data_IF_988155669689
#
_entry.id   IF_988155669689
#
_cell.length_a   1.000
_cell.length_b   1.000
_cell.length_c   1.000
_cell.angle_alpha   90.00
_cell.angle_beta   90.00
_cell.angle_gamma   90.00
#
_symmetry.space_group_name_H-M   'P 1'
#
loop_
_entity.id
_entity.type
_entity.pdbx_description
1 polymer ?
#
# COMPACT_ATOMS: atom_id res chain seq x y z
N UNK A 1 27.16 2.00 -39.52
CA UNK A 1 26.25 1.30 -38.98
C UNK A 1 26.24 0.96 -37.61
N UNK A 2 25.73 2.04 -36.64
CA UNK A 2 25.89 2.18 -35.29
C UNK A 2 24.70 2.88 -35.08
N UNK A 3 23.10 2.66 -35.21
CA UNK A 3 22.22 3.64 -34.98
C UNK A 3 21.03 2.92 -34.59
N UNK A 4 21.12 2.36 -34.29
CA UNK A 4 19.55 1.42 -33.28
C UNK A 4 20.16 1.38 -32.03
N UNK A 5 21.15 1.12 -31.26
CA UNK A 5 21.00 0.97 -29.65
C UNK A 5 20.61 2.04 -28.67
N UNK A 6 20.51 2.99 -28.97
CA UNK A 6 20.11 3.83 -27.33
C UNK A 6 18.71 3.67 -26.78
N UNK A 7 17.89 3.60 -28.28
CA UNK A 7 16.54 3.28 -28.50
C UNK A 7 15.84 2.37 -27.65
N UNK A 8 16.66 1.30 -28.34
CA UNK A 8 15.99 -0.08 -27.69
C UNK A 8 17.01 -0.13 -26.04
N UNK A 9 17.85 0.13 -25.91
CA UNK A 9 18.64 0.12 -24.38
C UNK A 9 17.66 0.96 -23.46
N UNK A 10 17.20 2.35 -24.18
CA UNK A 10 16.22 3.09 -23.22
C UNK A 10 15.10 2.50 -23.07
N UNK A 11 14.44 1.71 -24.02
CA UNK A 11 12.94 0.92 -24.13
C UNK A 11 13.49 -0.34 -23.24
N UNK A 12 14.41 -1.36 -23.35
CA UNK A 12 14.25 -2.28 -21.82
C UNK A 12 14.37 -1.61 -20.42
N UNK A 13 15.25 -0.21 -20.58
CA UNK A 13 15.07 0.00 -19.00
C UNK A 13 14.35 0.80 -18.52
N UNK A 14 13.40 1.30 -19.49
CA UNK A 14 11.94 2.03 -19.04
C UNK A 14 10.84 1.00 -18.21
N UNK A 15 11.07 -0.43 -19.17
CA UNK A 15 9.82 -1.10 -19.45
C UNK A 15 10.72 -2.25 -17.99
N UNK A 16 11.67 -2.35 -17.51
CA UNK A 16 12.34 -2.57 -16.18
C UNK A 16 12.02 -1.87 -15.27
N UNK A 17 11.58 -0.37 -15.40
CA UNK A 17 11.44 0.43 -14.17
C UNK A 17 9.90 0.37 -14.03
N UNK A 18 9.29 0.19 -15.20
CA UNK A 18 7.82 0.19 -15.40
C UNK A 18 6.90 -1.04 -14.34
N UNK A 19 8.11 -1.90 -14.31
CA UNK A 19 8.19 -3.71 -13.70
C UNK A 19 8.04 -3.38 -12.09
N UNK A 20 9.11 -2.09 -11.94
CA UNK A 20 9.48 -2.44 -10.65
C UNK A 20 8.24 -1.51 -9.72
N UNK A 21 7.85 -0.56 -10.55
CA UNK A 21 7.37 0.39 -10.18
C UNK A 21 5.64 -0.12 -9.83
N UNK A 22 5.12 -0.97 -10.87
CA UNK A 22 4.20 -2.13 -10.37
C UNK A 22 4.34 -3.03 -9.31
N UNK A 23 5.71 -3.61 -9.17
CA UNK A 23 6.12 -4.70 -8.06
C UNK A 23 5.81 -3.96 -6.74
N UNK A 24 6.40 -2.01 -6.54
CA UNK A 24 6.74 -1.59 -5.11
C UNK A 24 4.77 -0.85 -4.82
N UNK A 25 3.89 -0.94 -5.96
CA UNK A 25 2.95 -0.59 -5.58
C UNK A 25 2.06 -1.88 -4.70
N UNK A 26 2.45 -2.48 -5.53
CA UNK A 26 1.87 -3.86 -5.21
C UNK A 26 2.21 -4.79 -3.90
N UNK A 27 3.21 -4.05 -3.35
CA UNK A 27 3.93 -4.06 -2.36
C UNK A 27 3.23 -3.00 -0.93
N UNK A 28 3.07 -1.80 -1.88
CA UNK A 28 2.21 -1.02 -0.92
C UNK A 28 0.84 -1.00 -0.61
N UNK A 29 0.19 -1.81 -1.68
CA UNK A 29 -1.57 -2.49 -0.82
C UNK A 29 -1.71 -3.56 -0.48
N UNK A 30 -0.51 -4.37 -0.45
CA UNK A 30 -0.90 -5.56 0.17
C UNK A 30 -0.24 -5.17 2.11
N UNK A 31 0.82 -4.49 2.51
CA UNK A 31 0.91 -3.85 2.91
C UNK A 31 -0.03 -3.18 3.72
N UNK A 32 -0.61 -2.02 3.27
CA UNK A 32 -1.83 -1.18 3.72
C UNK A 32 -2.75 -2.32 4.20
N UNK A 33 -3.34 -2.90 3.59
CA UNK A 33 -4.45 -4.11 3.71
C UNK A 33 -3.65 -4.68 5.06
N UNK A 34 -2.46 -5.15 5.02
CA UNK A 34 -2.11 -6.18 6.12
C UNK A 34 -2.79 -5.38 7.75
N UNK A 35 -1.99 -3.82 7.41
CA UNK A 35 -2.23 -3.00 8.71
C UNK A 35 -3.90 -2.89 9.16
N UNK A 36 -4.39 -2.79 8.18
CA UNK A 36 -5.99 -2.38 8.18
C UNK A 36 -6.72 -3.63 8.76
N UNK A 37 -6.44 -4.51 8.36
CA UNK A 37 -6.57 -5.90 9.11
C UNK A 37 -6.54 -6.33 10.18
N UNK A 38 -4.89 -5.77 10.88
CA UNK A 38 -4.54 -5.83 12.27
C UNK A 38 -5.41 -4.72 12.87
N UNK A 39 -6.00 -3.55 12.22
CA UNK A 39 -6.27 -2.75 13.23
C UNK A 39 -7.84 -3.10 13.36
N UNK A 40 -8.43 -3.25 12.12
CA UNK A 40 -9.96 -4.16 12.69
C UNK A 40 -9.81 -5.10 13.41
N UNK A 41 -9.10 -6.11 13.63
CA UNK A 41 -8.82 -7.37 15.00
C UNK A 41 -9.06 -6.68 16.34
N UNK A 42 -8.15 -5.62 16.13
CA UNK A 42 -7.90 -4.58 17.34
C UNK A 42 -8.71 -3.97 17.85
N UNK A 43 -9.79 -3.46 16.36
CA UNK A 43 -10.83 -2.66 16.73
C UNK A 43 -12.10 -3.18 17.33
N UNK A 44 -12.34 -4.70 16.25
CA UNK A 44 -13.38 -5.54 17.18
C UNK A 44 -13.05 -6.67 18.22
N UNK A 45 -11.69 -6.48 18.48
CA UNK A 45 -11.24 -7.21 19.90
C UNK A 45 -11.57 -6.33 21.29
N UNK A 46 -11.34 -5.05 20.88
CA UNK A 46 -11.88 -4.26 22.38
C UNK A 46 -13.45 -3.81 22.27
N UNK A 47 -14.55 -4.12 21.10
CA UNK A 47 -15.61 -3.49 20.92
C UNK A 47 -16.02 -5.17 21.68
N UNK A 48 -15.58 -6.09 22.05
CA UNK A 48 -16.40 -7.01 22.37
C UNK A 48 -16.78 -7.31 23.87
N UNK A 49 -17.74 -7.26 24.06
CA UNK A 49 -18.42 -7.75 25.81
C UNK A 49 -17.09 -9.35 26.09
N UNK A 50 -16.88 -9.09 27.40
CA UNK A 50 -17.05 -8.00 28.73
C UNK A 50 -15.58 -7.10 28.47
N UNK A 51 -15.42 -7.10 27.29
CA UNK A 51 -13.92 -6.56 26.91
C UNK A 51 -13.76 -5.28 27.09
N UNK A 52 -15.32 -4.18 26.12
CA UNK A 52 -15.61 -3.02 26.23
C UNK A 52 -15.58 -2.16 27.42
N UNK A 53 -15.67 -3.14 28.24
CA UNK A 53 -16.41 -2.36 30.07
C UNK A 53 -14.35 -1.90 30.21
N UNK A 54 -13.69 -3.01 30.13
CA UNK A 54 -12.15 -3.26 30.80
C UNK A 54 -11.31 -2.18 29.99
N UNK A 55 -11.57 -2.74 28.47
CA UNK A 55 -11.06 -1.47 27.52
C UNK A 55 -11.25 0.02 27.64
N UNK A 56 -12.18 0.45 28.02
CA UNK A 56 -12.40 2.07 28.67
C UNK A 56 -11.89 2.30 29.87
N UNK A 57 -11.65 1.26 30.96
CA UNK A 57 -11.35 1.40 32.05
C UNK A 57 -9.63 1.61 31.68
N UNK A 58 -9.35 1.10 31.14
CA UNK A 58 -7.97 0.80 30.56
C UNK A 58 -6.90 1.91 29.23
N UNK A 59 -8.40 2.85 29.05
CA UNK A 59 -7.79 3.81 28.06
C UNK A 59 -7.74 3.27 26.44
N UNK A 60 -7.78 1.75 26.31
CA UNK A 60 -8.08 1.18 24.82
C UNK A 60 -9.02 1.82 23.80
N UNK A 61 -8.64 2.68 22.59
CA UNK A 61 -9.41 3.05 21.47
C UNK A 61 -9.63 2.87 20.67
N UNK A 62 -10.12 2.60 19.73
CA UNK A 62 -10.23 2.03 18.13
C UNK A 62 -8.93 2.54 17.78
N UNK A 63 -7.89 2.15 16.66
CA UNK A 63 -6.92 2.23 15.65
C UNK A 63 -8.03 2.65 14.42
N UNK A 64 -7.23 3.88 14.15
CA UNK A 64 -7.46 4.29 12.67
C UNK A 64 -7.18 3.11 11.44
N UNK A 65 -7.89 3.59 10.34
CA UNK A 65 -6.99 2.81 9.50
C UNK A 65 -6.23 3.25 8.37
N UNK A 66 -5.15 2.50 7.38
CA UNK A 66 -4.63 3.20 6.69
C UNK A 66 -5.18 3.29 5.38
N UNK A 67 -5.48 4.91 4.71
CA UNK A 67 -5.98 5.02 3.68
C UNK A 67 -5.05 5.40 2.40
N UNK A 68 -5.56 4.57 1.10
CA UNK A 68 -5.04 5.38 -0.07
C UNK A 68 -5.13 6.65 0.00
N UNK A 69 -4.20 7.95 -0.44
CA UNK A 69 -4.31 8.56 -1.20
C UNK A 69 -5.36 9.02 -1.93
N UNK A 70 -5.85 9.84 -2.35
CA UNK A 70 -6.86 9.79 -4.06
C UNK A 70 -5.46 9.55 -4.76
N UNK A 71 -6.47 8.99 -5.90
CA UNK A 71 -5.29 8.52 -6.95
C UNK A 71 -3.69 7.66 -6.93
N UNK A 72 -3.73 7.13 -5.75
CA UNK A 72 -2.63 6.16 -5.55
C UNK A 72 -3.40 4.49 -6.05
N UNK A 73 -4.49 4.83 -6.99
CA UNK A 73 -4.56 3.63 -7.48
C UNK A 73 -4.36 3.50 -8.80
N UNK A 74 -4.05 4.34 -9.58
CA UNK A 74 -2.96 4.81 -10.65
C UNK A 74 -1.97 4.93 -10.38
N UNK A 75 -1.48 4.02 -10.89
CA UNK A 75 0.12 3.79 -10.82
C UNK A 75 0.53 4.93 -12.10
N UNK A 76 1.82 5.77 -11.83
CA UNK A 76 2.01 6.76 -12.07
C UNK A 76 2.47 6.65 -13.54
N UNK A 77 1.46 7.08 -14.94
CA UNK A 77 2.36 7.32 -16.03
C UNK A 77 3.89 8.06 -15.96
N UNK A 78 4.73 7.10 -16.50
CA UNK A 78 5.77 7.87 -16.64
C UNK A 78 5.86 8.74 -18.56
N UNK A 79 5.50 9.98 -18.35
CA UNK A 79 5.95 10.82 -19.62
C UNK A 79 7.04 11.17 -19.64
N UNK A 80 7.72 11.34 -21.25
CA UNK A 80 9.21 11.99 -21.27
C UNK A 80 8.45 12.83 -22.39
#
# INVERSE_FOLDING_TARGET
MQENYPELKANQNFLALQDELAGTENRISVERNKFNQTAQDFNAYIRQFPRVIYAGWFGFKPKGYFQSSPGAETAPQVQF
#
